data_IF_369226741806
#
_entry.id   IF_369226741806
#
_cell.length_a   1.000
_cell.length_b   1.000
_cell.length_c   1.000
_cell.angle_alpha   90.00
_cell.angle_beta   90.00
_cell.angle_gamma   90.00
#
_symmetry.space_group_name_H-M   'P 1'
#
loop_
_entity.id
_entity.type
_entity.pdbx_description
1 polymer ?
#
# COMPACT_ATOMS: atom_id res chain seq x y z
N UNK A 1 -19.03 3.08 -25.39
CA UNK A 1 -18.79 3.16 -23.94
C UNK A 1 -17.57 3.92 -23.60
N UNK A 2 -17.76 5.05 -23.10
CA UNK A 2 -16.61 5.65 -23.12
C UNK A 2 -15.49 5.37 -22.22
N UNK A 3 -14.09 5.39 -22.49
CA UNK A 3 -12.60 4.92 -21.59
C UNK A 3 -13.06 5.78 -20.97
N UNK A 4 -12.93 5.64 -19.61
CA UNK A 4 -12.19 6.30 -18.34
C UNK A 4 -11.22 6.10 -17.97
N UNK A 5 -10.18 7.24 -17.68
CA UNK A 5 -8.54 7.01 -17.38
C UNK A 5 -8.38 7.39 -15.46
N UNK A 6 -7.40 6.96 -15.09
CA UNK A 6 -7.39 7.17 -14.07
C UNK A 6 -5.80 7.15 -13.68
N UNK A 7 -4.95 7.91 -13.17
CA UNK A 7 -3.87 8.02 -12.65
C UNK A 7 -3.28 7.83 -11.13
N UNK A 8 -2.23 7.54 -10.99
CA UNK A 8 -1.63 7.95 -9.59
C UNK A 8 -0.54 8.87 -9.46
N UNK A 9 -0.85 9.66 -8.40
CA UNK A 9 0.50 11.00 -8.15
C UNK A 9 0.53 10.94 -6.37
N UNK A 10 1.75 11.98 -6.25
CA UNK A 10 1.85 12.03 -4.76
C UNK A 10 1.82 13.85 -4.65
N UNK A 11 1.51 13.92 -3.60
CA UNK A 11 1.58 15.37 -3.19
C UNK A 11 2.74 15.94 -3.59
N UNK A 12 4.25 15.31 -3.65
CA UNK A 12 5.06 15.82 -4.02
C UNK A 12 5.56 16.43 -5.60
N UNK A 13 4.57 15.59 -6.10
CA UNK A 13 4.88 15.41 -7.39
C UNK A 13 4.35 16.56 -7.97
N UNK A 14 2.78 16.72 -7.38
CA UNK A 14 1.65 18.06 -7.64
C UNK A 14 2.59 18.82 -7.18
N UNK A 15 3.34 19.72 -6.33
CA UNK A 15 4.12 20.26 -5.39
C UNK A 15 5.22 20.85 -6.62
N UNK A 16 5.87 20.02 -6.97
CA UNK A 16 6.91 20.07 -7.47
C UNK A 16 6.70 20.88 -9.49
N UNK A 17 5.45 20.26 -9.55
CA UNK A 17 4.97 20.81 -11.09
C UNK A 17 3.47 21.78 -11.23
N UNK A 18 3.12 22.37 -10.62
CA UNK A 18 2.02 23.15 -10.53
C UNK A 18 1.17 22.97 -11.59
N UNK A 19 1.67 22.57 -12.71
CA UNK A 19 1.11 22.70 -14.18
C UNK A 19 0.40 21.24 -14.52
N UNK A 20 1.31 19.68 -13.71
CA UNK A 20 1.31 19.18 -13.88
C UNK A 20 -0.52 18.62 -14.18
N UNK A 21 -1.36 18.81 -13.24
CA UNK A 21 -2.90 18.80 -12.72
C UNK A 21 -3.91 18.94 -14.21
N UNK A 22 -3.07 20.36 -14.82
CA UNK A 22 -3.80 20.54 -15.83
C UNK A 22 -3.34 20.19 -16.78
N UNK A 23 -2.43 19.60 -17.39
CA UNK A 23 -1.47 18.61 -18.47
C UNK A 23 -2.83 17.41 -17.77
N UNK A 24 -2.71 16.73 -16.96
CA UNK A 24 -3.29 15.73 -16.59
C UNK A 24 -4.65 15.36 -16.93
N UNK A 25 -5.49 16.79 -17.07
CA UNK A 25 -7.11 16.95 -16.93
C UNK A 25 -7.03 16.64 -18.18
N UNK A 26 -6.11 17.65 -19.38
CA UNK A 26 -6.35 17.88 -20.73
C UNK A 26 -5.81 16.53 -21.52
N UNK A 27 -5.31 15.53 -20.84
CA UNK A 27 -5.12 14.15 -21.43
C UNK A 27 -5.82 13.12 -20.90
N UNK A 28 -7.65 13.69 -20.51
CA UNK A 28 -8.89 13.25 -20.35
C UNK A 28 -8.53 12.52 -19.48
N UNK A 29 -7.35 12.18 -17.96
CA UNK A 29 -8.10 11.97 -16.69
C UNK A 29 -8.80 11.85 -15.88
N UNK A 30 -9.98 11.33 -15.53
CA UNK A 30 -11.00 11.54 -14.75
C UNK A 30 -10.71 12.00 -13.23
N UNK A 31 -10.19 10.82 -12.86
CA UNK A 31 -9.55 10.78 -11.39
C UNK A 31 -8.22 10.67 -10.73
N UNK A 32 -8.06 11.13 -9.96
CA UNK A 32 -6.40 10.96 -9.43
C UNK A 32 -6.65 10.42 -8.11
N UNK A 33 -5.64 9.32 -7.58
CA UNK A 33 -5.69 8.41 -6.71
C UNK A 33 -4.06 9.00 -6.09
N UNK A 34 -4.74 9.40 -5.28
CA UNK A 34 -3.23 10.36 -4.17
C UNK A 34 -2.72 8.87 -3.34
N UNK A 35 -1.29 9.28 -3.24
CA UNK A 35 -0.45 8.24 -2.30
C UNK A 35 -0.68 8.42 -0.78
N UNK A 36 -1.67 7.69 -0.19
CA UNK A 36 -2.37 7.36 1.11
C UNK A 36 -1.14 7.09 2.11
N UNK A 37 -1.54 6.02 2.79
CA UNK A 37 -0.61 5.48 3.79
C UNK A 37 -0.14 3.84 3.40
N UNK A 38 1.24 4.24 3.09
CA UNK A 38 2.24 2.96 2.57
C UNK A 38 2.99 2.70 3.69
N UNK A 39 2.55 1.08 3.68
CA UNK A 39 3.63 0.18 3.94
C UNK A 39 4.18 0.36 5.52
N UNK A 40 3.22 0.84 6.79
CA UNK A 40 3.27 1.73 7.84
C UNK A 40 3.78 2.91 7.98
N UNK A 41 3.82 3.72 7.00
CA UNK A 41 3.95 5.20 7.11
C UNK A 41 2.92 5.78 6.67
N UNK A 42 3.06 7.20 7.38
CA UNK A 42 2.13 8.36 6.26
C UNK A 42 3.16 9.43 5.49
N UNK A 43 3.33 8.88 4.54
CA UNK A 43 4.64 10.04 3.88
C UNK A 43 3.73 11.13 3.79
N UNK A 44 2.68 11.74 3.64
CA UNK A 44 2.04 13.48 3.94
C UNK A 44 1.05 12.90 4.89
N UNK A 45 1.08 13.91 5.69
CA UNK A 45 -0.14 14.51 6.87
C UNK A 45 -1.07 14.34 5.95
N UNK A 46 -1.82 14.16 6.65
CA UNK A 46 -4.03 13.81 6.35
C UNK A 46 -4.63 15.26 5.77
N UNK A 47 -4.01 16.16 6.23
CA UNK A 47 -4.47 17.63 5.78
C UNK A 47 -3.78 18.00 4.15
N UNK A 48 -2.55 17.69 3.96
CA UNK A 48 -2.28 17.89 2.73
C UNK A 48 -3.17 17.38 1.86
N UNK A 49 -3.01 15.65 2.18
CA UNK A 49 -3.93 14.76 1.59
C UNK A 49 -5.19 15.71 1.18
N UNK A 50 -6.22 16.14 1.87
CA UNK A 50 -7.25 16.66 1.84
C UNK A 50 -7.78 17.93 0.92
N UNK A 51 -5.93 18.49 1.30
CA UNK A 51 -6.20 19.78 0.09
C UNK A 51 -6.25 19.73 -0.85
N UNK A 52 -4.88 18.78 -1.77
CA UNK A 52 -4.79 18.10 -2.43
C UNK A 52 -6.51 17.56 -3.15
N UNK A 53 -6.89 16.54 -2.75
CA UNK A 53 -8.37 16.17 -2.96
C UNK A 53 -9.43 17.62 -3.25
N UNK A 54 -9.25 18.43 -2.41
CA UNK A 54 -10.22 19.64 -2.86
C UNK A 54 -9.79 20.13 -4.38
N UNK A 55 -8.44 20.43 -4.43
CA UNK A 55 -7.43 20.93 -5.85
C UNK A 55 -8.18 20.29 -6.76
N UNK A 56 -7.60 19.23 -6.70
CA UNK A 56 -8.27 17.66 -8.11
C UNK A 56 -9.66 18.36 -8.56
N UNK A 57 -10.70 18.00 -6.82
CA UNK A 57 -12.02 18.27 -7.33
C UNK A 57 -12.43 19.95 -8.25
N UNK A 58 -11.74 20.89 -7.86
CA UNK A 58 -11.92 21.98 -8.78
C UNK A 58 -11.98 21.84 -9.62
N UNK A 59 -10.94 21.32 -10.60
CA UNK A 59 -10.63 21.00 -11.81
C UNK A 59 -11.50 19.94 -12.44
N UNK A 60 -12.95 19.60 -11.83
CA UNK A 60 -13.87 18.89 -12.45
C UNK A 60 -13.32 17.00 -12.24
N UNK A 61 -12.11 16.89 -11.90
CA UNK A 61 -11.55 15.40 -11.61
C UNK A 61 -12.33 14.75 -9.97
N UNK A 62 -11.94 13.31 -10.14
CA UNK A 62 -12.17 12.78 -9.14
C UNK A 62 -10.99 12.41 -8.09
N UNK A 63 -10.74 12.74 -6.87
CA UNK A 63 -9.55 12.40 -5.75
C UNK A 63 -10.01 11.09 -4.77
N UNK A 64 -9.51 10.01 -4.91
CA UNK A 64 -9.20 9.07 -3.69
C UNK A 64 -7.92 8.86 -3.74
N UNK A 65 -7.41 7.89 -2.68
CA UNK A 65 -6.29 7.63 -2.05
C UNK A 65 -6.09 6.03 -2.80
N UNK A 66 -4.90 5.72 -2.73
CA UNK A 66 -4.28 4.55 -3.34
C UNK A 66 -3.74 4.20 -1.72
N UNK A 67 -3.47 3.09 -0.96
CA UNK A 67 -2.95 2.78 0.50
C UNK A 67 -2.44 1.49 -0.59
N UNK A 68 -0.62 1.26 0.02
CA UNK A 68 -0.09 -0.04 -0.35
C UNK A 68 0.33 -0.91 1.37
N UNK A 69 -0.63 -1.69 1.42
CA UNK A 69 -0.46 -2.13 2.91
C UNK A 69 0.73 -2.56 3.74
N UNK A 70 1.55 -3.67 2.28
CA UNK A 70 2.40 -4.27 3.56
C UNK A 70 3.89 -3.94 2.50
N UNK A 71 3.61 -3.06 1.44
CA UNK A 71 5.08 -2.91 1.16
C UNK A 71 5.38 -4.28 -0.45
N UNK A 72 5.71 -3.57 -1.11
CA UNK A 72 6.88 -3.79 -2.29
C UNK A 72 8.19 -5.16 -2.11
N UNK A 73 8.61 -5.96 -1.99
CA UNK A 73 10.10 -5.96 -2.11
C UNK A 73 10.88 -4.93 -3.14
N UNK A 74 11.93 -4.96 -2.30
CA UNK A 74 12.90 -4.02 -2.72
C UNK A 74 12.42 -2.56 -3.35
N UNK A 75 13.41 -1.40 -3.94
CA UNK A 75 13.29 0.15 -4.03
C UNK A 75 11.88 0.28 -5.22
N UNK A 76 10.94 -0.37 -5.17
CA UNK A 76 9.35 -0.24 -6.44
C UNK A 76 8.93 0.92 -6.39
N UNK A 77 9.21 1.90 -4.87
CA UNK A 77 8.52 2.88 -5.29
C UNK A 77 9.29 3.98 -5.47
N UNK A 78 10.74 3.84 -6.28
CA UNK A 78 11.52 4.67 -6.81
C UNK A 78 12.19 5.93 -6.07
N UNK A 79 12.35 5.69 -4.85
CA UNK A 79 12.29 7.05 -4.47
C UNK A 79 13.47 8.01 -5.13
N UNK A 80 13.34 8.71 -5.74
CA UNK A 80 14.54 9.64 -6.10
C UNK A 80 15.44 10.04 -5.88
N UNK A 81 14.55 10.73 -4.29
CA UNK A 81 16.18 11.35 -3.27
C UNK A 81 16.16 10.61 -2.24
N UNK A 82 15.83 9.12 -1.78
CA UNK A 82 16.40 7.74 -0.98
C UNK A 82 15.57 8.49 0.05
N UNK A 83 14.08 9.08 0.75
CA UNK A 83 13.90 9.31 1.56
C UNK A 83 12.36 8.44 2.15
N UNK A 84 12.53 7.41 1.57
CA UNK A 84 11.21 6.36 1.37
C UNK A 84 11.44 5.23 1.38
N UNK A 85 11.12 4.85 3.19
CA UNK A 85 11.43 3.84 3.44
C UNK A 85 11.20 2.55 2.74
N UNK A 86 12.46 1.61 2.71
CA UNK A 86 12.53 0.12 1.58
C UNK A 86 11.85 -0.69 2.21
N UNK A 87 11.75 -0.71 3.84
CA UNK A 87 10.92 -1.63 4.42
C UNK A 87 10.18 -1.19 5.59
N UNK A 88 9.16 -1.65 6.13
CA UNK A 88 8.22 -1.58 6.87
C UNK A 88 8.86 -1.27 8.24
N UNK A 89 8.12 -0.15 9.56
CA UNK A 89 8.46 0.21 10.47
C UNK A 89 9.27 -1.37 11.20
N UNK A 90 10.09 -0.46 12.50
CA UNK A 90 10.68 -1.83 12.92
C UNK A 90 10.11 -2.60 14.14
N UNK A 91 8.55 -2.30 14.35
CA UNK A 91 7.90 -2.62 15.17
C UNK A 91 6.87 -3.47 14.54
N UNK A 92 6.82 -3.38 12.96
CA UNK A 92 6.65 -4.80 12.03
C UNK A 92 6.73 -5.40 11.90
N UNK A 93 6.40 -6.82 11.93
CA UNK A 93 7.16 -8.15 11.76
C UNK A 93 6.96 -8.54 10.25
N UNK A 94 8.40 -8.75 10.00
CA UNK A 94 9.05 -9.45 8.34
C UNK A 94 8.13 -10.35 8.66
N UNK A 95 8.58 -10.83 7.20
CA UNK A 95 8.17 -12.60 6.92
C UNK A 95 8.95 -13.20 7.21
N UNK A 96 9.00 -14.44 6.92
CA UNK A 96 9.99 -14.98 7.04
C UNK A 96 10.01 -16.45 5.36
N UNK A 97 10.78 -17.13 5.16
CA UNK A 97 10.89 -18.03 4.02
C UNK A 97 10.98 -18.80 4.42
N UNK A 98 10.85 -20.08 3.55
CA UNK A 98 10.57 -21.56 3.75
C UNK A 98 12.37 -22.22 4.74
N UNK A 99 13.57 -21.30 3.95
CA UNK A 99 15.14 -21.36 4.78
C UNK A 99 15.14 -20.47 5.87
N UNK A 100 13.93 -20.03 6.27
CA UNK A 100 14.02 -18.83 7.49
C UNK A 100 14.54 -17.89 7.58
N UNK A 101 15.03 -16.97 5.99
CA UNK A 101 15.63 -15.82 5.70
C UNK A 101 14.28 -14.87 5.48
N UNK A 102 14.37 -13.40 5.94
CA UNK A 102 13.39 -12.57 6.50
C UNK A 102 13.25 -11.86 4.84
N UNK A 103 12.01 -11.34 4.97
CA UNK A 103 11.85 -10.18 3.77
C UNK A 103 10.67 -9.10 3.92
N UNK A 104 10.62 -8.16 3.50
CA UNK A 104 9.37 -7.15 3.61
C UNK A 104 8.61 -7.29 2.93
N UNK A 105 7.41 -6.41 2.86
CA UNK A 105 5.96 -6.78 2.12
C UNK A 105 5.31 -7.83 2.55
N UNK A 106 3.97 -8.27 2.10
CA UNK A 106 3.21 -9.22 2.01
C UNK A 106 3.20 -10.32 3.87
N UNK A 107 3.43 -9.50 4.57
CA UNK A 107 3.58 -10.37 5.56
C UNK A 107 2.05 -9.74 6.99
N UNK A 108 1.87 -10.78 7.57
CA UNK A 108 0.48 -10.67 7.36
C UNK A 108 0.57 -10.72 9.51
N UNK A 109 0.72 -9.91 10.04
CA UNK A 109 1.43 -9.96 11.21
C UNK A 109 0.61 -8.56 12.38
N UNK A 110 0.23 -8.91 13.36
CA UNK A 110 -0.21 -7.57 14.26
C UNK A 110 1.49 -6.95 14.43
N UNK A 111 1.28 -5.68 14.43
CA UNK A 111 0.13 -4.16 14.34
C UNK A 111 -0.30 -4.14 12.94
N UNK A 112 0.02 -4.77 11.56
CA UNK A 112 0.24 -4.27 10.47
C UNK A 112 -1.28 -4.27 9.75
N UNK A 113 -1.95 -5.28 10.20
CA UNK A 113 -3.42 -5.23 9.57
C UNK A 113 -4.42 -3.86 10.63
N UNK A 114 -4.36 -4.23 11.96
CA UNK A 114 -4.68 -2.90 12.82
C UNK A 114 -4.33 -1.35 12.34
N UNK A 115 -3.20 -1.43 11.71
CA UNK A 115 -2.46 0.10 11.74
C UNK A 115 -3.19 0.41 10.67
N UNK A 116 -3.56 -0.62 9.20
CA UNK A 116 -3.89 -0.59 8.15
C UNK A 116 -5.35 -0.42 8.01
N UNK A 117 -5.92 -1.17 9.05
CA UNK A 117 -7.72 -0.52 9.15
C UNK A 117 -7.75 0.76 9.79
N UNK A 118 -6.77 1.27 10.85
CA UNK A 118 -6.67 2.20 11.17
C UNK A 118 -7.03 3.70 10.61
N UNK A 119 -5.45 3.38 9.53
CA UNK A 119 -5.30 4.08 8.47
C UNK A 119 -6.65 4.20 7.58
N UNK A 120 -7.48 3.35 7.22
CA UNK A 120 -8.68 3.74 6.07
C UNK A 120 -9.58 4.85 7.50
N UNK A 121 -9.82 4.43 8.56
CA UNK A 121 -10.94 5.06 9.52
C UNK A 121 -10.05 6.71 9.58
N UNK A 122 -9.09 6.84 9.53
CA UNK A 122 -8.35 8.18 9.55
C UNK A 122 -8.83 8.96 8.02
N UNK A 123 -8.90 8.13 7.06
CA UNK A 123 -8.85 8.93 5.86
C UNK A 123 -10.11 8.57 5.31
N UNK A 124 -11.55 8.05 5.95
CA UNK A 124 -12.63 8.41 6.04
C UNK A 124 -13.18 10.11 6.92
N UNK A 125 -12.58 9.72 7.94
CA UNK A 125 -12.70 10.97 8.90
C UNK A 125 -12.43 12.47 8.05
N UNK A 126 -11.19 12.52 7.14
CA UNK A 126 -10.90 13.61 6.55
C UNK A 126 -11.77 13.79 5.08
N UNK A 127 -12.52 12.32 4.89
CA UNK A 127 -13.50 12.64 3.54
C UNK A 127 -13.09 12.07 2.59
N UNK A 128 -12.84 11.09 2.27
CA UNK A 128 -12.26 10.08 1.66
C UNK A 128 -13.42 9.27 1.30
N UNK A 129 -13.31 8.51 -0.08
CA UNK A 129 -14.67 7.37 0.14
C UNK A 129 -14.39 6.61 -0.69
N UNK A 130 -13.40 6.48 -1.31
CA UNK A 130 -12.60 5.05 -2.13
C UNK A 130 -11.43 5.00 -1.75
N UNK A 131 -10.51 3.79 -1.43
CA UNK A 131 -9.03 3.53 -1.18
C UNK A 131 -9.16 2.40 -2.22
N UNK A 132 -8.23 2.82 -3.01
CA UNK A 132 -7.70 1.28 -3.72
C UNK A 132 -6.44 0.57 -2.76
N UNK A 133 -6.67 -0.59 -2.67
CA UNK A 133 -5.76 -1.21 -2.12
C UNK A 133 -5.16 -1.98 -3.07
N UNK A 134 -3.79 -1.22 -2.84
CA UNK A 134 -2.23 -2.10 -3.91
C UNK A 134 -2.44 -3.41 -3.91
N UNK A 135 -1.72 -4.52 -5.02
CA UNK A 135 -1.39 -5.99 -4.89
C UNK A 135 -0.77 -6.73 -3.52
N UNK A 136 -0.31 -5.54 -3.30
CA UNK A 136 0.91 -6.23 -2.15
C UNK A 136 0.14 -7.36 -1.00
N UNK A 137 -0.79 -7.69 -0.65
CA UNK A 137 -1.61 -8.41 -0.42
C UNK A 137 -1.90 -9.73 -0.88
N UNK A 138 -0.86 -9.46 -2.09
CA UNK A 138 -0.34 -11.13 -2.64
C UNK A 138 0.38 -11.73 -1.70
N UNK A 139 -0.06 -12.55 -1.11
CA UNK A 139 0.73 -13.04 -0.15
C UNK A 139 2.17 -13.80 -0.55
N UNK A 140 2.78 -14.23 -1.89
CA UNK A 140 3.90 -14.35 -2.61
C UNK A 140 4.55 -13.31 -2.94
N UNK A 141 6.31 -13.37 -2.50
CA UNK A 141 7.52 -12.46 -3.25
C UNK A 141 7.15 -12.10 -4.47
N UNK A 142 7.06 -13.14 -5.63
CA UNK A 142 6.74 -13.29 -7.30
C UNK A 142 6.08 -14.27 -7.39
N UNK A 143 5.61 -14.13 -8.55
CA UNK A 143 4.69 -15.29 -9.88
C UNK A 143 5.61 -16.48 -9.36
N UNK A 144 5.19 -17.47 -9.53
CA UNK A 144 5.40 -19.00 -9.23
C UNK A 144 6.18 -19.37 -7.87
N UNK A 145 5.99 -18.39 -6.74
CA UNK A 145 6.59 -19.26 -5.52
C UNK A 145 5.25 -19.16 -4.40
N UNK A 146 5.78 -20.37 -3.50
CA UNK A 146 4.40 -20.54 -2.95
C UNK A 146 4.69 -19.06 -1.54
N UNK A 147 3.54 -18.44 -1.53
CA UNK A 147 3.59 -17.25 -0.81
C UNK A 147 3.39 -17.37 1.01
N UNK A 148 3.31 -16.65 1.25
CA UNK A 148 3.10 -17.00 3.07
C UNK A 148 4.06 -16.75 4.04
N UNK A 149 4.05 -16.53 5.37
CA UNK A 149 5.36 -16.48 6.17
C UNK A 149 5.39 -17.85 6.90
N UNK A 150 6.37 -18.21 7.10
CA UNK A 150 6.78 -20.30 7.18
C UNK A 150 7.71 -19.89 8.77
N UNK A 151 6.82 -19.02 9.26
CA UNK A 151 7.10 -18.49 11.04
C UNK A 151 6.06 -19.73 11.84
N UNK A 152 7.57 -20.11 12.96
CA UNK A 152 6.57 -20.95 13.78
C UNK A 152 4.96 -20.74 14.40
N UNK A 153 4.90 -19.17 14.37
CA UNK A 153 3.37 -19.03 14.59
C UNK A 153 2.08 -19.10 13.60
N UNK A 154 2.59 -18.78 12.28
CA UNK A 154 2.17 -19.36 11.19
C UNK A 154 2.26 -20.89 10.42
N UNK A 155 3.01 -21.59 10.67
CA UNK A 155 3.29 -22.54 10.40
C UNK A 155 2.07 -23.82 11.68
N UNK A 156 2.20 -23.17 12.71
CA UNK A 156 1.52 -24.38 13.69
C UNK A 156 -0.20 -23.95 13.40
N UNK A 157 -0.53 -22.65 13.21
CA UNK A 157 -1.50 -22.14 13.07
C UNK A 157 -2.04 -23.00 11.67
N UNK A 158 -1.19 -22.87 10.57
CA UNK A 158 -2.07 -23.91 9.61
C UNK A 158 -1.88 -25.54 9.60
N UNK A 159 -1.34 -25.88 10.54
CA UNK A 159 -1.24 -27.26 11.20
C UNK A 159 -2.44 -27.56 12.04
N UNK A 160 -2.82 -26.75 12.81
CA UNK A 160 -4.37 -26.61 13.89
C UNK A 160 -5.18 -26.85 12.73
N UNK A 161 -5.45 -25.74 11.77
CA UNK A 161 -6.35 -25.54 11.06
C UNK A 161 -6.91 -26.76 10.30
N UNK A 162 -5.90 -27.37 9.75
CA UNK A 162 -6.43 -28.53 8.92
C UNK A 162 -5.62 -30.02 9.17
N UNK A 163 -5.71 -29.68 10.80
CA UNK A 163 -5.49 -30.92 11.23
C UNK A 163 -3.95 -32.05 10.79
N UNK A 164 -3.53 -30.90 10.63
CA UNK A 164 -2.00 -31.95 10.15
C UNK A 164 -0.94 -31.58 11.50
N UNK A 165 -0.20 -32.76 11.28
CA UNK A 165 0.79 -32.76 12.24
C UNK A 165 2.12 -32.50 11.94
N UNK A 166 3.15 -31.84 12.74
CA UNK A 166 4.39 -31.71 12.23
C UNK A 166 5.31 -32.41 11.18
N UNK A 167 4.97 -33.91 11.29
CA UNK A 167 5.46 -34.64 10.45
C UNK A 167 4.63 -34.12 8.70
N UNK A 168 3.78 -33.57 8.49
CA UNK A 168 3.24 -33.37 7.38
C UNK A 168 3.99 -32.14 6.99
N UNK A 169 4.76 -31.24 7.45
CA UNK A 169 5.42 -29.94 7.50
C UNK A 169 6.43 -30.27 6.76
N UNK A 170 7.11 -30.97 7.03
CA UNK A 170 8.63 -31.31 6.74
C UNK A 170 8.69 -32.51 5.31
#
# INVERSE_FOLDING_TARGET
MRRDYHLCLSPDALEADPALLDAVKEAGVGTIWLAGFLYGYWHYPLEQLALWRERVRRRGMQAHVVNVPFGHPGDSLGAMHGNVPLTPPPHWRMGVRPDGSRYAGTSLHPPAEEENAEAIGRLTQHGFRQVFLDNDFRLATAPGIVGGCFCAPHQQRFLQQYGYTSAHWE
#
